data_IF_892359686954
#
_entry.id   IF_892359686954
#
_cell.length_a   1.000
_cell.length_b   1.000
_cell.length_c   1.000
_cell.angle_alpha   90.00
_cell.angle_beta   90.00
_cell.angle_gamma   90.00
#
_symmetry.space_group_name_H-M   'P 1'
#
loop_
_entity.id
_entity.type
_entity.pdbx_description
1 polymer ?
#
# COMPACT_ATOMS: atom_id res chain seq x y z
N UNK A 1 -1.91 22.61 4.20
CA UNK A 1 -1.61 21.74 3.51
C UNK A 1 -1.45 20.22 3.49
N UNK A 2 -2.24 19.12 3.01
CA UNK A 2 -2.15 18.16 3.43
C UNK A 2 -0.94 17.42 2.70
N UNK A 3 -0.22 16.50 3.49
CA UNK A 3 0.83 15.93 3.23
C UNK A 3 0.86 14.78 2.24
N UNK A 4 1.45 14.87 0.87
CA UNK A 4 1.00 14.07 0.11
C UNK A 4 2.53 13.14 0.12
N UNK A 5 2.50 11.98 0.76
CA UNK A 5 3.12 10.98 0.77
C UNK A 5 4.00 10.47 -1.03
N UNK A 6 5.09 10.63 -0.96
CA UNK A 6 5.89 9.36 -2.04
C UNK A 6 5.57 8.20 -2.13
N UNK A 7 4.59 7.74 -3.39
CA UNK A 7 4.09 6.38 -3.86
C UNK A 7 5.20 5.43 -3.61
N UNK A 8 6.34 5.31 -2.78
CA UNK A 8 7.44 4.47 -2.96
C UNK A 8 7.08 3.27 -2.37
N UNK A 9 7.81 1.65 -2.27
CA UNK A 9 7.76 0.59 -2.02
C UNK A 9 7.87 0.75 -0.28
N UNK A 10 9.07 1.81 0.45
CA UNK A 10 9.10 1.59 2.25
C UNK A 10 7.96 2.18 1.86
N UNK A 11 7.40 3.50 1.28
CA UNK A 11 6.32 4.34 2.66
C UNK A 11 4.91 3.20 2.15
N UNK A 12 4.64 2.53 1.42
CA UNK A 12 3.29 1.98 1.16
C UNK A 12 3.50 0.53 2.29
N UNK A 13 4.70 0.01 2.18
CA UNK A 13 4.98 -0.91 3.54
C UNK A 13 4.52 -0.72 5.23
N UNK A 14 5.27 0.57 4.98
CA UNK A 14 5.49 1.39 6.44
C UNK A 14 3.96 2.14 6.44
N UNK A 15 2.90 1.95 5.75
CA UNK A 15 1.82 2.48 5.95
C UNK A 15 0.61 1.64 5.78
N UNK A 16 1.01 -0.16 4.99
CA UNK A 16 0.21 -0.39 5.29
C UNK A 16 0.14 -2.17 6.34
N UNK A 17 1.42 -2.20 6.50
CA UNK A 17 1.81 -3.57 7.44
C UNK A 17 2.61 -2.33 8.87
N UNK A 18 2.25 -1.36 9.28
CA UNK A 18 3.11 -0.57 10.12
C UNK A 18 2.40 -0.60 11.04
N UNK A 19 2.85 -0.56 12.41
CA UNK A 19 2.03 -0.29 13.85
C UNK A 19 1.01 0.76 13.59
N UNK A 20 -0.32 0.71 14.33
CA UNK A 20 -1.18 1.61 14.59
C UNK A 20 -0.50 2.57 15.44
N UNK A 21 -0.49 3.67 14.71
CA UNK A 21 0.15 4.84 15.49
C UNK A 21 -0.77 6.02 15.10
N UNK A 22 -0.44 7.13 16.20
CA UNK A 22 -1.09 8.96 15.18
C UNK A 22 -0.44 9.06 13.84
N UNK A 23 0.63 8.97 13.41
CA UNK A 23 1.24 9.02 12.56
C UNK A 23 1.11 8.33 11.41
N UNK A 24 0.60 7.22 11.02
CA UNK A 24 0.32 6.14 10.76
C UNK A 24 -1.37 6.42 9.94
N UNK A 25 -2.12 6.86 10.96
CA UNK A 25 -3.65 7.52 11.07
C UNK A 25 -3.35 9.04 10.01
N UNK A 26 -2.73 9.82 10.35
CA UNK A 26 -2.45 10.86 9.60
C UNK A 26 -2.17 10.97 8.21
N UNK A 27 -1.26 9.95 7.82
CA UNK A 27 -0.92 9.49 6.82
C UNK A 27 -2.10 9.10 6.34
N UNK A 28 -2.92 7.82 6.39
CA UNK A 28 -3.96 7.34 6.15
C UNK A 28 -4.78 8.46 5.90
N UNK A 29 -5.42 9.60 6.58
CA UNK A 29 -6.45 10.55 5.82
C UNK A 29 -5.68 11.29 5.08
N UNK A 30 -4.09 11.76 4.76
CA UNK A 30 -3.60 12.56 3.86
C UNK A 30 -3.84 11.83 2.64
N UNK A 31 -3.67 10.55 2.58
CA UNK A 31 -3.49 9.81 1.27
C UNK A 31 -4.75 8.97 1.27
N UNK A 32 -5.73 9.10 0.93
CA UNK A 32 -6.69 8.15 1.32
C UNK A 32 -6.41 7.60 -0.20
N UNK A 33 -5.94 7.75 -1.31
CA UNK A 33 -5.94 7.01 -2.63
C UNK A 33 -5.06 5.86 -2.47
N UNK A 34 -3.51 5.79 -1.97
CA UNK A 34 -2.63 4.87 -1.34
C UNK A 34 -3.53 3.88 -0.62
N UNK A 35 -4.13 4.55 0.38
CA UNK A 35 -4.83 3.48 1.13
C UNK A 35 -6.00 2.44 0.76
N UNK A 36 -6.77 2.98 0.02
CA UNK A 36 -7.56 2.18 -1.15
C UNK A 36 -7.39 1.22 -2.28
N UNK A 37 -5.74 2.02 -2.29
CA UNK A 37 -4.96 0.82 -3.33
C UNK A 37 -4.32 -0.43 -2.96
N UNK A 38 -4.06 -0.04 -0.98
CA UNK A 38 -3.35 -1.11 -0.79
C UNK A 38 -4.72 -1.84 0.26
N UNK A 39 -6.25 -1.42 -0.01
CA UNK A 39 -7.15 -2.16 0.22
C UNK A 39 -7.72 -3.08 -0.67
N UNK A 40 -7.65 -2.51 -1.69
CA UNK A 40 -8.09 -3.27 -3.21
C UNK A 40 -7.10 -4.37 -3.09
N UNK A 41 -5.77 -4.29 -3.26
CA UNK A 41 -5.18 -5.43 -3.38
C UNK A 41 -4.82 -6.31 -2.84
N UNK A 42 -5.53 -5.86 -1.12
CA UNK A 42 -5.03 -6.62 -0.16
C UNK A 42 -6.13 -7.77 -0.57
N UNK A 43 -7.46 -7.67 -0.84
CA UNK A 43 -8.91 -8.60 -1.28
C UNK A 43 -8.29 -9.74 -2.04
N UNK A 44 -7.35 -9.70 -3.09
CA UNK A 44 -6.94 -10.16 -4.04
C UNK A 44 -5.40 -10.90 -4.09
N UNK A 45 -4.89 -10.11 -3.46
CA UNK A 45 -3.14 -10.67 -3.05
C UNK A 45 -3.04 -11.85 -2.33
N UNK A 46 -2.53 -12.38 -3.74
CA UNK A 46 -1.79 -13.96 -3.18
C UNK A 46 0.37 -13.75 -3.06
N UNK A 47 0.16 -13.90 -1.42
CA UNK A 47 1.47 -13.92 -1.50
C UNK A 47 2.72 -15.49 -1.87
N UNK A 48 3.54 -15.29 -2.47
CA UNK A 48 4.77 -15.92 -2.99
C UNK A 48 4.90 -17.04 -1.85
N UNK A 49 4.89 -16.51 -0.18
CA UNK A 49 5.62 -17.64 0.76
C UNK A 49 4.27 -18.76 1.12
N UNK A 50 3.36 -17.61 0.89
CA UNK A 50 1.95 -18.79 1.11
C UNK A 50 0.85 -18.75 2.28
N UNK A 51 1.98 -17.14 2.96
CA UNK A 51 1.15 -16.45 4.17
C UNK A 51 -0.31 -16.62 4.17
N UNK A 52 -0.74 -16.94 5.21
CA UNK A 52 -2.54 -16.66 5.44
C UNK A 52 -2.63 -15.48 5.90
N UNK A 53 -2.20 -14.41 6.41
CA UNK A 53 -2.39 -13.19 6.90
C UNK A 53 -1.22 -12.44 6.82
N UNK A 54 -1.93 -10.65 7.12
CA UNK A 54 -0.23 -9.78 6.44
C UNK A 54 0.75 -9.92 7.70
N UNK A 55 0.05 -10.68 8.71
CA UNK A 55 1.20 -10.62 10.15
C UNK A 55 2.32 -11.69 9.52
N UNK A 56 2.40 -12.62 9.27
CA UNK A 56 2.99 -13.47 8.63
C UNK A 56 3.76 -13.18 7.17
N UNK A 57 3.28 -12.11 6.44
CA UNK A 57 3.79 -11.58 5.46
C UNK A 57 5.73 -11.60 5.26
N UNK A 58 6.36 -12.21 4.46
CA UNK A 58 7.66 -12.33 5.01
C UNK A 58 8.36 -10.88 3.95
N UNK A 59 9.44 -10.68 4.07
CA UNK A 59 10.29 -9.43 3.78
C UNK A 59 9.64 -9.35 2.04
N UNK A 60 9.87 -10.39 1.53
CA UNK A 60 9.60 -10.65 0.20
C UNK A 60 7.86 -10.32 -0.13
N UNK A 61 6.85 -11.11 1.09
CA UNK A 61 5.67 -10.59 -0.17
C UNK A 61 5.33 -9.20 0.37
N UNK A 62 5.45 -8.50 1.60
CA UNK A 62 5.47 -6.66 1.67
C UNK A 62 5.86 -6.43 0.61
N UNK A 63 6.62 -6.54 -0.21
CA UNK A 63 7.77 -5.67 -0.80
C UNK A 63 7.03 -5.96 -2.58
N UNK A 64 6.36 -7.91 -2.96
CA UNK A 64 5.26 -7.86 -4.02
C UNK A 64 4.46 -6.74 -3.75
N UNK A 65 3.69 -6.95 -2.67
CA UNK A 65 2.28 -6.34 -2.16
C UNK A 65 2.84 -4.72 -2.75
N UNK A 66 3.31 -4.26 -2.11
CA UNK A 66 4.05 -2.86 -2.24
C UNK A 66 3.96 -2.46 -3.66
N UNK A 67 4.70 -3.42 -4.38
CA UNK A 67 4.54 -2.96 -6.09
C UNK A 67 3.87 -3.31 -6.80
N UNK A 68 2.41 -4.24 -6.08
CA UNK A 68 1.01 -3.71 -7.02
C UNK A 68 0.52 -2.93 -6.58
N UNK A 69 0.57 -2.65 -5.19
CA UNK A 69 -0.06 -1.29 -5.26
C UNK A 69 0.51 -0.21 -5.89
N UNK A 70 1.60 0.23 -6.23
CA UNK A 70 2.28 0.92 -7.16
C UNK A 70 1.93 0.73 -8.46
N UNK A 71 1.80 -0.20 -8.63
CA UNK A 71 1.46 -0.55 -10.47
C UNK A 71 -0.24 0.24 -10.48
N UNK A 72 -0.38 -0.53 -9.29
CA UNK A 72 -2.08 0.28 -9.45
C UNK A 72 -2.46 1.35 -9.67
N UNK A 73 -2.08 2.11 -8.89
CA UNK A 73 -1.72 3.79 -8.79
C UNK A 73 -1.28 4.71 -10.05
N UNK A 74 -0.64 3.97 -10.30
CA UNK A 74 0.27 4.36 -11.66
C UNK A 74 -0.93 3.84 -12.85
N UNK A 75 -1.37 2.75 -12.86
CA UNK A 75 -2.75 2.68 -13.97
C UNK A 75 -3.64 3.78 -14.30
N UNK A 76 -4.34 4.14 -12.95
CA UNK A 76 -5.06 5.19 -12.23
C UNK A 76 -4.65 6.59 -12.55
N UNK A 77 -3.55 6.61 -12.57
CA UNK A 77 -3.24 8.16 -12.95
C UNK A 77 -3.19 8.04 -14.39
N UNK A 78 -2.37 7.23 -15.21
CA UNK A 78 -2.30 6.97 -16.91
C UNK A 78 -3.82 6.99 -17.12
N UNK A 79 -5.15 6.60 -16.76
CA UNK A 79 -6.48 6.65 -16.94
C UNK A 79 -7.36 7.95 -16.34
N UNK A 80 -6.92 8.67 -15.98
CA UNK A 80 -7.26 9.87 -15.24
C UNK A 80 -6.72 10.70 -16.34
N UNK A 81 -5.64 10.57 -17.29
CA UNK A 81 -5.18 11.59 -18.42
C UNK A 81 -5.30 11.28 -19.65
N UNK A 82 -6.22 10.37 -19.70
CA UNK A 82 -6.49 9.69 -21.34
C UNK A 82 -8.11 9.84 -21.22
#
# INVERSE_FOLDING_TARGET
MAHRMKVTISNIIGLWFGADTPIRQYKILTNPEVWAACLHIADDFTPDSGALTPEQYRKSDKVSFARAVQAKLSETDANVMA
#
